data_IF_855433395285
#
_entry.id   IF_855433395285
#
_cell.length_a   1.000
_cell.length_b   1.000
_cell.length_c   1.000
_cell.angle_alpha   90.00
_cell.angle_beta   90.00
_cell.angle_gamma   90.00
#
_symmetry.space_group_name_H-M   'P 1'
#
loop_
_entity.id
_entity.type
_entity.pdbx_description
1 polymer ?
#
# COMPACT_ATOMS: atom_id res chain seq x y z
N UNK A 1 8.09 9.14 -20.42
CA UNK A 1 7.63 8.48 -19.28
C UNK A 1 7.64 8.83 -18.00
N UNK A 2 8.40 9.68 -17.72
CA UNK A 2 8.57 10.24 -16.48
C UNK A 2 7.06 10.77 -15.49
N UNK A 3 5.67 10.85 -16.34
CA UNK A 3 4.49 11.41 -15.95
C UNK A 3 3.21 9.93 -15.13
N UNK A 4 4.03 9.19 -15.81
CA UNK A 4 3.27 7.85 -15.67
C UNK A 4 3.83 7.29 -14.31
N UNK A 5 5.16 7.24 -13.87
CA UNK A 5 5.39 6.42 -12.61
C UNK A 5 4.62 6.62 -11.53
N UNK A 6 4.19 7.91 -10.87
CA UNK A 6 3.89 8.26 -9.96
C UNK A 6 1.80 8.15 -9.79
N UNK A 7 1.34 8.02 -10.70
CA UNK A 7 -0.08 7.38 -10.93
C UNK A 7 -0.41 6.11 -11.15
N UNK A 8 0.73 5.61 -12.08
CA UNK A 8 1.27 3.33 -11.83
C UNK A 8 1.11 3.22 -10.46
N UNK A 9 1.96 3.87 -9.48
CA UNK A 9 2.23 3.42 -8.41
C UNK A 9 1.41 3.54 -7.24
N UNK A 10 0.26 4.80 -7.09
CA UNK A 10 -0.77 4.91 -6.17
C UNK A 10 -1.73 3.90 -6.62
N UNK A 11 -2.02 3.70 -7.99
CA UNK A 11 -2.99 2.68 -8.31
C UNK A 11 -2.60 1.08 -7.77
N UNK A 12 -1.18 0.54 -7.88
CA UNK A 12 -1.03 -0.36 -7.77
C UNK A 12 -1.12 -0.24 -5.75
N UNK A 13 -0.62 0.60 -5.27
CA UNK A 13 -1.35 0.81 -4.08
C UNK A 13 -2.23 0.76 -3.41
N UNK A 14 -3.36 1.16 -4.25
CA UNK A 14 -4.86 0.72 -3.98
C UNK A 14 -5.17 -0.64 -4.59
N UNK A 15 -4.84 -1.13 -5.34
CA UNK A 15 -4.87 -3.03 -5.32
C UNK A 15 -4.27 -3.63 -4.66
N UNK A 16 -3.20 -3.16 -3.72
CA UNK A 16 -2.77 -3.64 -2.56
C UNK A 16 -3.87 -3.83 -1.33
N UNK A 17 -4.10 -2.27 -0.86
CA UNK A 17 -5.25 -2.19 -0.13
C UNK A 17 -6.24 -3.21 -0.20
N UNK A 18 -6.64 -3.08 -1.59
CA UNK A 18 -8.25 -4.37 -2.17
C UNK A 18 -7.39 -5.78 -1.50
N UNK A 19 -6.65 -5.75 -1.70
CA UNK A 19 -6.17 -7.02 -1.36
C UNK A 19 -5.77 -7.06 0.21
N UNK A 20 -5.36 -6.34 0.89
CA UNK A 20 -5.34 -6.77 2.35
C UNK A 20 -6.38 -6.35 3.12
N UNK A 21 -7.31 -5.48 2.23
CA UNK A 21 -9.03 -5.71 2.51
C UNK A 21 -9.75 -7.19 2.64
N UNK A 22 -9.10 -7.74 1.35
CA UNK A 22 -9.98 -8.93 1.13
C UNK A 22 -9.17 -10.10 2.22
N UNK A 23 -7.59 -10.06 2.53
CA UNK A 23 -7.51 -10.93 3.59
C UNK A 23 -7.80 -10.97 4.60
N UNK A 24 -8.17 -9.40 5.30
CA UNK A 24 -8.89 -9.14 6.65
C UNK A 24 -10.49 -9.63 6.58
N UNK A 25 -10.90 -9.53 5.43
CA UNK A 25 -12.31 -10.25 5.52
C UNK A 25 -12.21 -11.44 5.63
N UNK A 26 -11.38 -12.22 4.74
CA UNK A 26 -11.55 -13.80 4.94
C UNK A 26 -10.85 -14.28 6.38
N UNK A 27 -9.81 -13.48 7.17
CA UNK A 27 -9.78 -13.96 8.75
C UNK A 27 -10.73 -13.81 9.42
N UNK A 28 -11.45 -12.84 9.26
CA UNK A 28 -12.76 -12.81 9.67
C UNK A 28 -13.91 -13.50 9.48
N UNK A 29 -13.98 -13.98 8.13
CA UNK A 29 -15.17 -15.28 8.57
C UNK A 29 -14.35 -16.13 8.68
N UNK A 30 -13.34 -16.81 8.55
CA UNK A 30 -12.40 -18.23 9.58
C UNK A 30 -12.77 -18.01 11.05
N UNK A 31 -12.62 -16.96 11.41
CA UNK A 31 -12.34 -16.79 12.86
C UNK A 31 -14.24 -17.05 13.25
N UNK A 32 -14.99 -16.60 12.91
CA UNK A 32 -16.19 -16.77 13.49
C UNK A 32 -17.09 -18.19 12.79
N UNK A 33 -16.34 -18.93 12.42
CA UNK A 33 -16.72 -20.33 11.41
C UNK A 33 -16.25 -21.14 12.24
N UNK A 34 -14.83 -21.08 12.92
CA UNK A 34 -14.48 -21.78 14.38
C UNK A 34 -14.98 -21.35 16.00
N UNK A 35 -16.12 -20.71 15.67
CA UNK A 35 -17.12 -20.09 16.82
C UNK A 35 -18.54 -20.90 16.73
N UNK A 36 -18.76 -21.09 15.52
CA UNK A 36 -20.15 -21.54 14.77
C UNK A 36 -19.89 -23.03 15.43
N UNK A 37 -18.46 -24.11 15.18
CA UNK A 37 -18.63 -25.17 15.50
C UNK A 37 -19.30 -25.66 17.34
N UNK A 38 -19.19 -23.86 18.13
CA UNK A 38 -19.00 -24.62 19.24
C UNK A 38 -20.21 -23.99 19.87
N UNK A 39 -21.15 -23.37 19.24
CA UNK A 39 -22.81 -22.61 19.01
C UNK A 39 -23.53 -23.48 18.77
N UNK A 40 -23.85 -24.27 18.60
CA UNK A 40 -24.85 -25.18 17.84
C UNK A 40 -26.46 -24.39 17.51
N UNK A 41 -26.61 -23.44 18.35
CA UNK A 41 -27.88 -22.35 18.08
C UNK A 41 -28.22 -21.10 17.05
N UNK A 42 -27.30 -21.31 16.69
CA UNK A 42 -26.83 -20.07 15.61
C UNK A 42 -27.11 -20.08 14.03
N UNK A 43 -28.18 -21.53 13.55
CA UNK A 43 -28.35 -21.58 12.84
C UNK A 43 -29.21 -20.58 12.09
N UNK A 44 -28.59 -19.60 11.15
CA UNK A 44 -29.22 -19.47 9.89
C UNK A 44 -28.24 -17.63 9.48
N UNK A 45 -27.38 -17.41 10.21
CA UNK A 45 -26.99 -15.99 9.39
C UNK A 45 -25.71 -16.31 8.61
N UNK A 46 -25.66 -15.66 6.94
CA UNK A 46 -24.27 -16.09 6.33
C UNK A 46 -23.36 -14.75 7.28
N UNK A 47 -22.39 -15.50 7.74
CA UNK A 47 -21.51 -14.66 8.30
C UNK A 47 -20.47 -14.17 7.33
N UNK A 48 -20.73 -14.69 6.14
CA UNK A 48 -19.66 -14.07 4.79
C UNK A 48 -19.91 -12.94 4.55
N UNK A 49 -18.89 -12.54 4.54
CA UNK A 49 -19.05 -10.77 4.19
C UNK A 49 -19.21 -10.61 2.39
N UNK A 50 -19.84 -10.26 1.72
CA UNK A 50 -19.79 -10.36 0.39
C UNK A 50 -19.27 -8.95 -0.06
N UNK A 51 -18.45 -8.89 -0.79
CA UNK A 51 -17.05 -7.75 -1.16
C UNK A 51 -17.65 -7.24 -2.56
N UNK A 52 -17.87 -6.02 -3.08
CA UNK A 52 -18.15 -5.98 -4.21
C UNK A 52 -17.01 -4.75 -4.35
N UNK A 53 -16.33 -4.35 -4.90
CA UNK A 53 -15.47 -2.88 -5.57
C UNK A 53 -14.94 -2.60 -6.64
N UNK A 54 -15.70 -1.02 -6.97
CA UNK A 54 -14.57 -0.41 -8.16
C UNK A 54 -13.69 0.53 -7.35
N UNK A 55 -12.28 -0.14 -8.03
CA UNK A 55 -11.19 0.91 -7.55
C UNK A 55 -11.70 1.17 -6.28
N UNK A 56 -11.60 2.49 -5.90
CA UNK A 56 -11.71 2.84 -4.44
C UNK A 56 -13.13 2.99 -3.57
N UNK A 57 -14.16 2.64 -4.56
CA UNK A 57 -15.42 2.06 -4.48
C UNK A 57 -15.72 1.01 -3.30
N UNK A 58 -16.22 0.86 -2.10
CA UNK A 58 -16.22 -0.77 -1.65
C UNK A 58 -17.78 -0.47 -1.01
N UNK A 59 -18.30 -1.62 -1.64
CA UNK A 59 -19.75 -2.40 -1.28
C UNK A 59 -19.68 -3.53 -0.71
N UNK A 60 -20.97 -3.59 0.43
CA UNK A 60 -21.20 -5.24 0.90
C UNK A 60 -23.30 -4.61 1.63
N UNK A 61 -23.31 -5.89 1.70
CA UNK A 61 -24.61 -5.85 2.68
C UNK A 61 -25.06 -4.94 3.47
N UNK A 62 -25.52 -3.98 4.13
CA UNK A 62 -26.02 -2.82 5.09
C UNK A 62 -25.48 -3.60 6.56
N UNK A 63 -25.58 -4.89 6.66
CA UNK A 63 -25.77 -5.27 8.05
C UNK A 63 -24.31 -5.91 8.51
N UNK A 64 -23.41 -5.74 7.03
CA UNK A 64 -21.43 -6.13 7.17
C UNK A 64 -20.94 -4.83 7.13
N UNK A 65 -21.73 -3.72 6.48
CA UNK A 65 -21.05 -2.04 6.63
C UNK A 65 -19.74 -1.89 7.82
N UNK A 66 -19.92 -2.28 8.62
CA UNK A 66 -19.43 -1.76 9.62
C UNK A 66 -18.12 -2.61 9.95
N UNK A 67 -18.34 -4.10 9.67
CA UNK A 67 -17.01 -4.70 9.54
C UNK A 67 -16.35 -4.47 7.93
N UNK A 68 -17.02 -4.38 7.09
CA UNK A 68 -16.41 -3.58 6.01
C UNK A 68 -15.55 -2.41 6.06
N UNK A 69 -16.01 -1.38 7.02
CA UNK A 69 -15.31 -0.39 7.53
C UNK A 69 -14.12 -0.21 8.75
N UNK A 70 -14.35 -1.05 9.25
CA UNK A 70 -13.03 -1.76 9.89
C UNK A 70 -11.96 -2.57 9.12
N UNK A 71 -12.47 -2.74 7.95
CA UNK A 71 -10.92 -3.76 7.12
C UNK A 71 -10.64 -2.88 6.29
N UNK A 72 -11.44 -1.60 5.87
CA UNK A 72 -10.99 -0.74 5.36
C UNK A 72 -9.54 0.28 5.97
N UNK A 73 -10.16 0.47 7.34
CA UNK A 73 -9.19 1.27 8.10
C UNK A 73 -7.90 0.31 8.40
N UNK A 74 -8.02 -0.63 8.81
CA UNK A 74 -7.13 -1.85 9.01
C UNK A 74 -5.88 -1.87 7.81
N UNK A 75 -6.48 -1.83 6.69
CA UNK A 75 -6.15 -2.14 5.09
C UNK A 75 -4.89 -0.84 5.13
N UNK A 76 -5.52 0.06 5.31
CA UNK A 76 -4.99 1.61 4.86
C UNK A 76 -4.00 1.60 6.33
N UNK A 77 -4.14 1.47 7.42
CA UNK A 77 -2.85 1.46 8.43
C UNK A 77 -2.00 0.66 8.08
N UNK A 78 -2.10 -1.18 7.19
CA UNK A 78 -1.23 -1.53 7.72
C UNK A 78 -0.62 -1.28 6.28
N UNK A 79 -1.29 -0.77 5.05
CA UNK A 79 -0.26 -0.22 4.00
C UNK A 79 0.43 1.09 4.17
N UNK A 80 0.29 2.02 5.21
CA UNK A 80 0.96 3.31 5.29
C UNK A 80 1.19 3.38 6.61
N UNK A 81 1.12 3.08 7.29
CA UNK A 81 1.89 3.35 8.56
C UNK A 81 2.89 1.95 8.75
N UNK A 82 3.02 0.83 7.93
CA UNK A 82 4.15 0.04 8.00
C UNK A 82 5.36 0.82 7.97
N UNK A 83 5.85 0.83 8.61
CA UNK A 83 7.35 1.84 8.14
C UNK A 83 8.01 1.48 7.11
N UNK A 84 8.16 0.38 6.61
CA UNK A 84 9.56 -0.54 5.47
C UNK A 84 8.78 0.00 4.32
N UNK A 85 7.82 0.16 3.83
CA UNK A 85 7.30 0.21 2.39
C UNK A 85 7.87 1.19 1.60
N UNK A 86 8.23 1.97 2.20
CA UNK A 86 8.84 3.01 1.34
C UNK A 86 10.15 3.03 1.33
N UNK A 87 10.89 2.61 2.60
CA UNK A 87 12.46 1.75 2.21
C UNK A 87 12.75 1.03 1.27
N UNK A 88 11.74 -0.01 1.62
CA UNK A 88 11.95 -1.45 0.73
C UNK A 88 11.37 -1.03 -0.74
N UNK A 89 10.34 -0.33 -1.45
CA UNK A 89 10.30 -0.23 -2.56
C UNK A 89 11.19 0.79 -3.29
N UNK A 90 11.82 2.15 -2.36
CA UNK A 90 13.21 2.95 -2.52
C UNK A 90 14.70 2.07 -3.06
N UNK A 91 14.57 0.83 -1.90
CA UNK A 91 15.74 -0.08 -2.15
C UNK A 91 15.95 -0.73 -3.46
N UNK A 92 14.37 -1.64 -3.63
CA UNK A 92 14.42 -2.08 -4.65
C UNK A 92 14.19 -1.54 -5.85
N UNK A 93 14.12 -0.34 -5.76
CA UNK A 93 14.25 0.58 -6.78
C UNK A 93 15.99 1.00 -7.50
N UNK A 94 16.69 1.27 -6.30
CA UNK A 94 18.15 1.40 -6.63
C UNK A 94 18.85 0.55 -6.85
N UNK A 95 18.70 -0.47 -6.43
CA UNK A 95 18.86 -1.38 -6.63
C UNK A 95 19.32 -1.96 -8.20
N UNK A 96 17.58 -2.43 -8.76
CA UNK A 96 17.17 -2.39 -10.02
C UNK A 96 18.29 -0.94 -11.41
N UNK A 97 17.76 0.05 -10.22
CA UNK A 97 18.97 0.85 -11.19
C UNK A 97 19.94 0.76 -11.41
N UNK A 98 20.74 0.04 -10.61
CA UNK A 98 22.34 -0.13 -10.04
C UNK A 98 23.06 -0.87 -10.68
N UNK A 99 22.15 -2.35 -11.30
CA UNK A 99 21.71 -3.57 -12.09
C UNK A 99 22.00 -3.29 -13.36
N UNK A 100 20.81 -2.29 -13.50
CA UNK A 100 20.53 -1.81 -15.45
C UNK A 100 22.18 -0.72 -15.43
N UNK A 101 22.28 0.26 -14.67
CA UNK A 101 23.27 1.18 -15.45
C UNK A 101 24.96 0.64 -15.04
N UNK A 102 25.04 -0.27 -14.12
CA UNK A 102 25.70 -0.96 -13.63
C UNK A 102 26.57 0.13 -12.46
N UNK A 103 26.64 -0.13 -11.25
CA UNK A 103 26.78 0.08 -10.01
C UNK A 103 27.84 1.17 -10.31
N UNK A 104 29.21 1.40 -11.00
CA UNK A 104 30.15 2.08 -10.91
C UNK A 104 29.58 3.26 -11.47
N UNK A 105 28.55 3.58 -11.96
CA UNK A 105 27.84 4.69 -12.78
C UNK A 105 26.73 5.26 -11.49
N UNK A 106 26.92 5.00 -10.55
CA UNK A 106 26.37 5.58 -9.18
C UNK A 106 27.24 6.10 -8.28
N UNK A 107 27.05 7.89 -8.10
CA UNK A 107 27.45 8.19 -6.75
C UNK A 107 27.10 8.21 -5.11
N UNK A 108 27.48 7.62 -4.91
CA UNK A 108 26.85 7.16 -3.31
C UNK A 108 27.14 8.91 -2.32
N UNK A 109 27.82 9.40 -3.00
CA UNK A 109 28.30 10.50 -1.97
C UNK A 109 27.18 11.73 -2.53
N UNK A 110 26.70 11.71 -3.95
CA UNK A 110 26.10 13.05 -4.28
C UNK A 110 24.55 11.98 -3.98
N UNK A 111 24.16 10.92 -4.00
CA UNK A 111 23.07 10.25 -4.69
C UNK A 111 22.16 10.48 -5.94
N UNK A 112 23.47 9.97 -7.14
CA UNK A 112 23.16 10.16 -8.26
C UNK A 112 23.60 9.27 -8.97
N UNK A 113 23.02 8.93 -10.78
CA UNK A 113 24.01 8.19 -11.69
C UNK A 113 24.22 9.56 -12.56
N UNK A 114 25.71 8.76 -13.23
CA UNK A 114 26.74 9.36 -14.30
C UNK A 114 26.59 8.39 -15.15
N UNK A 115 25.35 8.72 -16.65
CA UNK A 115 25.54 7.94 -17.71
C UNK A 115 26.19 8.66 -18.70
N UNK A 116 27.36 8.23 -19.57
CA UNK A 116 27.76 8.73 -20.66
C UNK A 116 26.86 7.83 -21.98
N UNK A 117 26.52 9.25 -22.49
CA UNK A 117 25.96 9.15 -23.98
C UNK A 117 27.20 8.49 -25.39
N UNK A 118 27.02 7.75 -26.06
CA UNK A 118 27.77 7.64 -27.27
C UNK A 118 27.44 8.38 -28.25
N UNK A 119 26.58 9.63 -28.53
CA UNK A 119 25.80 10.15 -29.44
C UNK A 119 26.66 11.57 -29.15
N UNK A 120 27.17 12.07 -28.04
CA UNK A 120 28.05 13.57 -28.04
C UNK A 120 29.02 13.36 -27.10
N UNK A 121 29.19 12.72 -26.36
CA UNK A 121 30.49 12.70 -25.10
C UNK A 121 29.21 13.58 -23.92
N UNK A 122 28.13 13.56 -23.91
CA UNK A 122 27.35 14.47 -22.85
C UNK A 122 27.17 13.24 -21.76
N UNK A 123 27.39 13.45 -20.55
CA UNK A 123 27.01 12.70 -19.23
C UNK A 123 25.44 13.01 -18.83
N UNK A 124 24.82 12.37 -18.73
CA UNK A 124 23.25 12.83 -18.18
C UNK A 124 23.60 12.31 -16.65
N UNK A 125 23.30 13.13 -15.97
CA UNK A 125 22.79 12.94 -14.76
C UNK A 125 21.76 12.98 -14.03
N UNK A 126 21.25 12.00 -13.28
CA UNK A 126 20.01 11.81 -12.45
C UNK A 126 20.47 11.57 -11.05
N UNK A 127 19.70 12.63 -10.45
CA UNK A 127 19.44 12.53 -9.03
C UNK A 127 18.28 11.50 -8.67
N UNK A 128 18.94 10.73 -7.40
CA UNK A 128 18.02 9.88 -6.82
C UNK A 128 17.56 10.45 -5.74
N UNK A 129 16.19 10.82 -5.07
CA UNK A 129 15.42 11.20 -4.11
C UNK A 129 15.91 10.91 -2.86
N UNK A 130 16.06 11.59 -1.71
CA UNK A 130 16.86 10.99 -0.20
C UNK A 130 15.17 10.85 0.36
N UNK A 131 15.66 9.23 0.39
CA UNK A 131 13.87 8.50 0.98
C UNK A 131 13.83 9.20 2.96
N UNK A 132 15.10 9.55 3.16
CA UNK A 132 15.18 9.84 4.63
C UNK A 132 14.54 11.43 4.99
N UNK A 133 14.65 12.25 4.08
CA UNK A 133 14.05 13.78 4.21
C UNK A 133 12.38 13.23 4.07
N UNK A 134 12.02 12.24 3.24
CA UNK A 134 10.53 12.17 3.50
C UNK A 134 9.88 11.34 4.73
N UNK A 135 10.75 10.20 5.36
CA UNK A 135 10.38 9.70 6.50
C UNK A 135 10.68 10.45 7.61
N UNK A 136 11.07 11.49 7.47
CA UNK A 136 11.14 12.86 8.60
C UNK A 136 9.73 13.25 8.83
N UNK A 137 9.02 13.40 7.85
CA UNK A 137 7.99 14.12 7.55
C UNK A 137 6.81 13.24 8.31
N UNK A 138 6.95 11.93 7.97
CA UNK A 138 5.45 11.00 7.75
C UNK A 138 5.77 10.68 9.12
N UNK A 139 6.60 10.73 10.07
CA UNK A 139 6.69 10.82 11.55
C UNK A 139 5.65 11.60 12.36
N UNK A 140 5.45 12.68 12.16
CA UNK A 140 3.98 13.29 12.66
C UNK A 140 2.53 13.30 12.23
N UNK A 141 2.20 11.44 11.41
CA UNK A 141 1.30 11.69 11.37
C UNK A 141 0.21 10.14 12.09
N UNK A 142 -0.12 10.11 12.67
CA UNK A 142 -0.66 8.84 13.50
C UNK A 142 -1.88 8.27 12.73
N UNK A 143 -1.73 6.55 13.23
CA UNK A 143 -3.02 6.09 12.50
C UNK A 143 -4.22 6.02 13.39
N UNK A 144 -4.46 6.73 14.38
CA UNK A 144 -5.29 6.78 15.02
C UNK A 144 -6.63 8.14 14.45
N UNK A 145 -6.21 8.88 13.57
CA UNK A 145 -6.59 9.88 12.37
C UNK A 145 -7.71 8.77 11.42
N UNK A 146 -7.30 7.98 11.32
CA UNK A 146 -7.89 6.74 10.33
C UNK A 146 -8.61 5.87 11.15
N UNK A 147 -8.46 6.04 12.50
CA UNK A 147 -8.93 5.03 13.29
C UNK A 147 -10.98 5.87 13.77
N UNK A 148 -10.14 7.39 14.21
CA UNK A 148 -11.46 7.97 14.52
C UNK A 148 -12.45 8.98 13.48
N UNK A 149 -11.54 8.52 12.01
CA UNK A 149 -12.36 9.18 10.94
C UNK A 149 -13.49 8.82 10.48
N UNK A 150 -14.54 9.37 11.03
CA UNK A 150 -16.15 8.57 10.02
C UNK A 150 -16.77 9.37 8.92
N UNK A 151 -15.14 9.74 7.94
CA UNK A 151 -15.54 10.21 6.91
C UNK A 151 -14.80 9.97 5.92
N UNK A 152 -14.14 8.66 5.87
CA UNK A 152 -13.82 7.51 5.18
C UNK A 152 -15.58 6.77 4.98
N UNK A 153 -15.68 7.61 4.08
CA UNK A 153 -17.24 7.67 3.40
C UNK A 153 -17.95 6.03 2.99
N UNK A 154 -18.41 5.54 3.54
CA UNK A 154 -19.66 4.46 3.29
C UNK A 154 -20.35 5.14 2.18
N UNK A 155 -20.76 5.07 1.13
CA UNK A 155 -22.01 5.71 0.35
C UNK A 155 -23.43 4.44 0.60
#
# INVERSE_FOLDING_TARGET
MQYSLMPNFIHSLDGCAIALLYKFLLEANFSMYDYEQYCSHFSGRNHSVNLFTIHDCFGTTADKAELLLAGIRQAYIELYFNSNYLETFHATILSTLKNYFKEKNYDAVNNRFEISTSQQGETLVYEVPDIQKVLVHSKHFSSKILIDSNYILII
#
